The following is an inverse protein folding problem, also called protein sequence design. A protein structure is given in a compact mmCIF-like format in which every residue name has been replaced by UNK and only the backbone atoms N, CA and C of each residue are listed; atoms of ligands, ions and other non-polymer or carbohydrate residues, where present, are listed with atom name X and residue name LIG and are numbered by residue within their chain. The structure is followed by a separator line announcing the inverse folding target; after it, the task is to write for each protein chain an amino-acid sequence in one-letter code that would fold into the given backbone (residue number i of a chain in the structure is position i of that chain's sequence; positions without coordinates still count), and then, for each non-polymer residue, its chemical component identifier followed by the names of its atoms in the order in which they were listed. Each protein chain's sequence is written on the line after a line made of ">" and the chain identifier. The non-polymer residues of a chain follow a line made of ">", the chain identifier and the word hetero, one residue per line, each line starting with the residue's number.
data_IF_709940586786
#
_entry.id   IF_709940586786
#
_cell.length_a   1.000
_cell.length_b   1.000
_cell.length_c   1.000
_cell.angle_alpha   90.00
_cell.angle_beta   90.00
_cell.angle_gamma   90.00
#
_symmetry.space_group_name_H-M   'P 1'
#
loop_
_entity.id
_entity.type
_entity.pdbx_description
1 polymer ?
#
# COMPACT_ATOMS: atom_id res chain seq x y z
N UNK A 1 -2.96 -6.49 17.46
CA UNK A 1 -2.70 -5.49 16.18
C UNK A 1 -2.10 -6.65 15.29
N UNK A 2 -2.67 -6.31 13.87
CA UNK A 2 -2.52 -6.96 12.30
C UNK A 2 -1.70 -6.63 11.54
N UNK A 3 -0.48 -7.67 11.07
CA UNK A 3 0.65 -7.06 10.32
C UNK A 3 1.09 -7.54 8.64
N UNK A 4 -0.32 -7.63 8.28
CA UNK A 4 -0.14 -8.32 6.86
C UNK A 4 -1.12 -7.33 6.03
N UNK A 5 -1.17 -6.20 5.87
CA UNK A 5 -1.60 -5.48 4.86
C UNK A 5 -2.72 -5.80 4.21
N UNK A 6 -2.28 -6.41 3.05
CA UNK A 6 -2.73 -7.59 1.90
C UNK A 6 -3.72 -8.55 2.02
N UNK A 7 -3.90 -8.19 3.90
CA UNK A 7 -5.08 -9.40 4.66
C UNK A 7 -5.71 -8.53 5.39
N UNK A 8 -5.78 -7.37 5.62
CA UNK A 8 -6.34 -6.41 6.58
C UNK A 8 -7.54 -6.87 7.05
N UNK A 9 -8.45 -7.68 6.38
CA UNK A 9 -10.14 -7.76 6.52
C UNK A 9 -10.06 -8.87 7.13
N UNK A 10 -9.14 -9.91 6.96
CA UNK A 10 -9.06 -11.19 7.28
C UNK A 10 -8.77 -10.90 9.08
N UNK A 11 -7.85 -10.59 9.21
CA UNK A 11 -7.27 -9.32 10.55
C UNK A 11 -9.01 -9.22 11.17
N UNK A 12 -9.48 -7.88 10.71
CA UNK A 12 -10.63 -7.76 11.49
C UNK A 12 -11.55 -8.59 11.74
N UNK A 13 -11.85 -9.65 10.66
CA UNK A 13 -13.25 -10.03 10.93
C UNK A 13 -12.52 -11.72 11.79
N UNK A 14 -11.17 -11.78 12.13
CA UNK A 14 -10.47 -12.43 13.38
C UNK A 14 -10.65 -11.42 14.35
N UNK A 15 -10.87 -10.21 14.55
CA UNK A 15 -11.26 -9.76 15.92
C UNK A 15 -9.99 -9.00 16.21
N UNK A 16 -9.06 -8.51 15.22
CA UNK A 16 -8.02 -7.43 15.03
C UNK A 16 -8.64 -5.62 14.90
N UNK A 17 -8.14 -5.43 16.14
CA UNK A 17 -8.55 -4.37 16.57
C UNK A 17 -7.77 -3.30 16.05
N UNK A 18 -6.48 -2.89 15.23
CA UNK A 18 -5.82 -2.30 14.29
C UNK A 18 -4.82 -2.91 13.84
N UNK A 19 -4.11 -2.34 12.83
CA UNK A 19 -2.92 -2.72 12.30
C UNK A 19 -1.69 -1.87 12.09
N UNK A 20 -0.63 -2.62 11.74
CA UNK A 20 0.97 -2.06 11.65
C UNK A 20 1.70 -2.85 10.37
N UNK A 21 2.34 -1.58 9.75
CA UNK A 21 2.51 -1.97 8.41
C UNK A 21 2.94 -0.71 7.52
N UNK A 22 3.82 -1.60 6.52
CA UNK A 22 4.64 -0.03 6.10
C UNK A 22 3.99 0.65 5.17
N UNK A 23 2.70 -0.22 4.50
CA UNK A 23 1.85 0.47 3.33
C UNK A 23 1.12 1.95 3.94
N UNK A 24 0.78 1.88 5.33
CA UNK A 24 0.45 2.87 5.80
C UNK A 24 0.50 4.10 5.83
N UNK A 25 2.38 4.22 5.31
CA UNK A 25 2.76 5.41 5.50
C UNK A 25 2.49 6.27 3.94
N UNK A 26 2.07 5.53 2.93
CA UNK A 26 1.60 6.19 1.43
C UNK A 26 -0.22 5.58 1.00
N UNK A 27 -0.55 5.09 1.86
CA UNK A 27 -1.61 4.46 1.57
C UNK A 27 -3.01 4.49 2.76
N UNK A 28 -2.80 5.24 3.53
CA UNK A 28 -3.42 5.30 4.83
C UNK A 28 -5.13 5.38 4.39
N UNK A 29 -5.30 6.04 3.81
CA UNK A 29 -6.45 6.11 3.01
C UNK A 29 -7.41 4.97 2.57
N UNK A 30 -7.00 4.36 1.99
CA UNK A 30 -7.50 2.77 1.96
C UNK A 30 -7.88 2.25 2.70
N UNK A 31 -7.12 1.63 3.51
CA UNK A 31 -7.51 1.32 4.87
C UNK A 31 -8.20 1.57 5.75
N UNK A 32 -8.49 2.70 5.95
CA UNK A 32 -9.46 3.90 6.92
C UNK A 32 -10.81 3.05 5.80
N UNK A 33 -11.32 3.99 4.87
CA UNK A 33 -12.49 3.34 4.04
C UNK A 33 -12.68 1.75 4.23
N UNK A 34 -11.77 1.10 4.29
CA UNK A 34 -11.53 -0.67 4.37
C UNK A 34 -12.13 -0.57 5.79
N UNK A 35 -11.55 -0.18 6.74
CA UNK A 35 -12.05 -0.68 8.26
C UNK A 35 -13.84 0.19 8.41
N UNK A 36 -13.76 1.46 7.82
CA UNK A 36 -14.83 1.74 7.94
C UNK A 36 -16.17 1.61 7.50
N UNK A 37 -16.14 0.69 5.67
CA UNK A 37 -17.22 -0.43 5.86
C UNK A 37 -17.26 -1.31 6.34
N UNK A 38 -16.15 -2.01 6.98
CA UNK A 38 -16.64 -3.18 8.19
C UNK A 38 -17.19 -2.89 9.62
N UNK A 39 -16.65 -1.88 9.60
CA UNK A 39 -17.43 -1.51 11.31
C UNK A 39 -19.20 -0.89 10.57
N UNK A 40 -19.58 -0.82 9.78
CA UNK A 40 -20.90 -0.35 9.20
C UNK A 40 -21.37 -1.73 8.54
N UNK A 41 -20.29 -2.84 8.70
CA UNK A 41 -20.98 -4.05 8.15
C UNK A 41 -21.31 -4.06 6.66
N UNK A 42 -20.33 -3.58 5.66
CA UNK A 42 -21.17 -3.16 4.34
C UNK A 42 -19.24 -4.00 3.66
N UNK A 43 -19.76 -5.27 3.48
CA UNK A 43 -18.81 -6.19 3.49
C UNK A 43 -18.32 -6.42 2.30
N UNK A 44 -18.86 -5.96 1.40
CA UNK A 44 -18.82 -5.88 -0.68
C UNK A 44 -17.55 -4.38 -0.27
N UNK A 45 -17.98 -3.03 -0.25
CA UNK A 45 -17.43 -1.98 -0.15
C UNK A 45 -16.12 -2.28 0.87
N UNK A 46 -15.69 -2.89 2.23
CA UNK A 46 -14.81 -3.34 2.28
C UNK A 46 -13.59 -4.11 1.59
N UNK A 47 -14.40 -5.09 0.42
CA UNK A 47 -13.83 -5.97 -0.06
C UNK A 47 -13.10 -5.09 -1.00
N UNK A 48 -13.88 -4.26 -1.98
CA UNK A 48 -13.45 -3.77 -3.21
C UNK A 48 -12.06 -2.50 -2.27
N UNK A 49 -12.22 -2.41 -1.05
CA UNK A 49 -11.09 -1.55 -0.63
C UNK A 49 -9.81 -2.28 -0.25
N UNK A 50 -10.03 -3.78 0.04
CA UNK A 50 -8.79 -4.64 0.07
C UNK A 50 -8.43 -5.44 -0.88
N UNK A 51 -9.27 -5.26 -2.07
CA UNK A 51 -8.36 -5.45 -3.39
C UNK A 51 -7.64 -4.38 -3.95
N UNK A 52 -8.66 -2.78 -3.86
CA UNK A 52 -7.26 -1.79 -4.36
C UNK A 52 -6.32 -1.98 -3.72
N UNK A 53 -6.14 -2.48 -1.97
CA UNK A 53 -4.27 -2.40 -1.85
C UNK A 53 -3.68 -3.68 -1.92
N UNK A 54 -4.09 -4.44 -2.35
CA UNK A 54 -3.72 -5.93 -2.85
C UNK A 54 -3.21 -5.21 -4.27
N UNK A 55 -3.95 -4.85 -5.04
CA UNK A 55 -3.50 -4.46 -6.11
C UNK A 55 -2.06 -3.65 -6.37
N UNK A 56 -2.28 -2.05 -5.38
CA UNK A 56 -1.34 -1.83 -5.07
C UNK A 56 -0.09 -2.21 -4.90
N UNK A 57 0.02 -2.98 -3.74
CA UNK A 57 0.84 -3.99 -3.11
C UNK A 57 1.45 -4.82 -3.93
N UNK A 58 1.02 -5.72 -5.05
CA UNK A 58 1.77 -6.53 -5.80
C UNK A 58 2.44 -5.53 -6.88
N UNK A 59 2.22 -4.23 -7.32
CA UNK A 59 2.78 -3.21 -7.96
C UNK A 59 3.95 -2.77 -7.42
N UNK A 60 4.22 -2.67 -6.10
CA UNK A 60 5.09 -1.78 -5.37
C UNK A 60 6.27 -3.23 -5.39
N UNK A 61 5.95 -4.02 -4.70
CA UNK A 61 6.58 -5.67 -4.51
C UNK A 61 6.71 -6.11 -5.41
N UNK A 62 6.86 -6.18 -7.16
CA UNK A 62 7.61 -6.58 -7.79
C UNK A 62 8.59 -5.78 -8.47
N UNK A 63 8.32 -4.42 -8.00
CA UNK A 63 9.20 -3.92 -8.60
C UNK A 63 10.55 -3.63 -8.11
N UNK A 64 10.54 -4.06 -6.76
CA UNK A 64 11.74 -4.46 -5.37
C UNK A 64 11.82 -4.52 -4.13
N UNK A 65 10.23 -4.68 -3.75
CA UNK A 65 10.61 -4.78 -2.25
C UNK A 65 10.67 -3.99 -1.61
N UNK A 66 11.41 -3.44 -0.61
CA UNK A 66 11.81 -2.47 0.36
C UNK A 66 12.25 -1.21 -0.38
N UNK A 67 12.58 -1.36 -1.33
CA UNK A 67 13.22 -0.29 -2.05
C UNK A 67 11.81 0.59 -3.41
N UNK A 68 11.63 -0.55 -3.49
CA UNK A 68 10.18 0.04 -3.63
C UNK A 68 9.17 0.56 -2.89
N UNK A 69 8.96 0.80 -1.52
CA UNK A 69 8.33 1.04 -1.12
C UNK A 69 9.21 2.39 -0.66
N UNK A 70 10.46 2.61 -0.37
CA UNK A 70 10.98 4.16 -0.38
C UNK A 70 10.86 4.89 -1.59
N UNK A 71 10.97 4.50 -2.60
CA UNK A 71 10.68 5.34 -4.00
C UNK A 71 9.19 5.37 -4.39
N UNK A 72 8.23 4.58 -3.41
CA UNK A 72 6.92 5.31 -3.30
C UNK A 72 6.57 6.42 -2.40
N UNK A 73 7.52 6.41 -1.16
CA UNK A 73 7.41 7.50 -0.72
C UNK A 73 8.09 8.85 -1.13
N UNK A 74 9.17 9.03 -2.12
CA UNK A 74 9.52 10.26 -3.34
C UNK A 74 8.32 10.11 -4.13
N UNK A 75 7.84 9.29 -4.60
CA UNK A 75 6.97 10.13 -5.38
C UNK A 75 5.36 10.74 -5.04
N UNK A 76 5.21 10.28 -3.65
CA UNK A 76 4.58 11.21 -3.02
C UNK A 76 5.01 12.14 -2.23
N UNK A 77 5.81 13.35 -2.63
CA UNK A 77 6.72 13.85 -2.14
C UNK A 77 7.30 13.69 -0.71
N UNK A 78 7.55 12.74 -0.37
CA UNK A 78 8.31 12.60 1.17
C UNK A 78 9.40 12.14 0.63
N UNK A 79 10.68 12.57 0.52
CA UNK A 79 11.97 12.01 0.11
C UNK A 79 12.49 11.45 1.49
N UNK A 80 12.58 10.00 1.71
CA UNK A 80 13.22 9.53 2.60
C UNK A 80 14.73 8.79 2.58
N UNK A 81 15.32 9.26 1.16
CA UNK A 81 16.11 8.61 1.15
C UNK A 81 16.31 7.72 0.47
N UNK A 82 17.47 6.95 0.37
CA UNK A 82 18.33 5.44 -0.52
C UNK A 82 17.78 4.50 0.80
N UNK A 83 17.66 3.45 0.34
CA UNK A 83 18.11 2.23 1.06
C UNK A 83 19.38 1.45 1.62
N UNK A 84 19.64 1.11 2.47
CA UNK A 84 20.94 0.96 2.90
C UNK A 84 21.69 -0.65 2.05
N UNK A 85 22.59 -0.80 1.73
CA UNK A 85 23.33 -2.04 1.27
C UNK A 85 22.75 -3.05 2.79
N UNK A 86 22.18 -4.03 2.24
CA UNK A 86 22.12 -5.01 0.89
C UNK A 86 21.52 -4.23 0.07
N UNK A 87 20.38 -3.99 0.75
CA UNK A 87 19.54 -3.48 -0.81
C UNK A 87 19.72 -2.47 -1.62
N UNK A 88 19.39 -2.69 -2.59
CA UNK A 88 20.28 -1.92 -3.81
C UNK A 88 18.62 -0.28 -4.11
N UNK A 89 18.94 0.91 -4.13
CA UNK A 89 17.62 1.30 -4.41
C UNK A 89 17.20 1.15 -5.40
N UNK A 90 16.14 1.79 -6.05
CA UNK A 90 15.50 1.94 -8.03
C UNK A 90 16.33 2.50 -8.45
N UNK A 91 16.87 1.95 -9.68
CA UNK A 91 17.17 3.23 -10.96
C UNK A 91 15.75 3.78 -11.04
N UNK A 92 16.13 5.38 -11.69
CA UNK A 92 15.11 6.07 -12.40
C UNK A 92 14.54 5.22 -13.02
N UNK A 93 14.37 4.58 -14.21
CA UNK A 93 13.81 3.57 -14.70
C UNK A 93 12.86 2.71 -14.36
N UNK A 94 13.14 1.88 -13.53
CA UNK A 94 12.65 1.20 -12.76
C UNK A 94 11.19 2.12 -11.77
N UNK A 95 11.55 2.98 -11.18
CA UNK A 95 10.82 3.75 -10.75
C UNK A 95 10.07 4.60 -11.49
N UNK A 96 10.14 4.50 -12.54
CA UNK A 96 9.17 5.58 -13.42
C UNK A 96 7.84 4.38 -14.12
N UNK A 97 8.43 3.09 -14.39
CA UNK A 97 7.31 1.95 -14.25
C UNK A 97 7.09 1.61 -13.73
N UNK A 98 7.46 1.57 -12.33
CA UNK A 98 6.38 1.50 -10.93
C UNK A 98 5.43 2.56 -10.84
N UNK A 99 6.20 3.73 -11.02
CA UNK A 99 5.07 5.35 -11.14
C UNK A 99 3.53 4.82 -12.40
N UNK A 100 4.17 4.37 -13.69
CA UNK A 100 2.87 4.19 -14.58
C UNK A 100 2.19 3.11 -14.07
N UNK A 101 2.60 2.15 -13.81
CA UNK A 101 1.82 1.36 -13.40
C UNK A 101 0.57 1.22 -11.85
N UNK A 102 1.03 2.69 -11.71
CA UNK A 102 0.25 2.73 -10.17
C UNK A 102 -0.37 3.71 -10.30
N UNK A 103 -0.38 4.69 -11.87
CA UNK A 103 -0.98 5.32 -12.60
C UNK A 103 -2.12 4.67 -13.26
N UNK A 104 -2.11 3.32 -13.70
CA UNK A 104 -2.88 2.61 -14.13
C UNK A 104 -4.22 2.36 -13.29
N UNK A 105 -3.90 2.16 -12.00
CA UNK A 105 -5.02 1.71 -10.77
C UNK A 105 -5.40 3.31 -10.16
N UNK A 106 -5.36 4.39 -10.92
CA UNK A 106 -5.60 5.57 -10.24
C UNK A 106 -5.14 5.61 -8.69
N UNK A 107 -4.22 5.17 -8.40
CA UNK A 107 -3.23 4.91 -7.01
C UNK A 107 -3.23 6.75 -6.30
N UNK A 108 -2.59 7.57 -7.15
CA UNK A 108 -2.34 9.05 -6.93
C UNK A 108 -3.60 9.48 -6.55
N UNK A 109 -5.18 8.99 -6.90
CA UNK A 109 -6.59 9.55 -6.88
C UNK A 109 -7.43 9.34 -5.34
N UNK A 110 -6.83 7.68 -4.69
CA UNK A 110 -7.00 7.59 -4.12
C UNK A 110 -6.93 7.09 -2.68
N UNK A 111 -5.12 6.83 -2.91
CA UNK A 111 -4.15 6.21 -2.11
C UNK A 111 -3.49 7.61 -1.03
N UNK A 112 -3.28 8.80 -1.51
CA UNK A 112 -2.93 10.19 -1.00
C UNK A 112 -3.85 10.49 0.44
#
# INVERSE_FOLDING_TARGET
>A
FWGVDEMLLCGLAAGAKGAVGSTYNYAAPVYRRLIEAFERGNLDEARDWQLKSVEMIRRILSAGGLAAQKAVMQLIDQDCGPTRLPVTPLSKDETERMAGRLREIGYFEWGQ
#
